data_IF_295229090947
#
_entry.id   IF_295229090947
#
_cell.length_a   1.000
_cell.length_b   1.000
_cell.length_c   1.000
_cell.angle_alpha   90.00
_cell.angle_beta   90.00
_cell.angle_gamma   90.00
#
_symmetry.space_group_name_H-M   'P 1'
#
loop_
_entity.id
_entity.type
_entity.pdbx_description
1 polymer ?
#
# COMPACT_ATOMS: atom_id res chain seq x y z
N UNK A 1 -5.53 11.33 5.65
CA UNK A 1 -4.56 11.96 5.18
C UNK A 1 -3.34 10.87 5.59
N UNK A 2 -3.68 9.26 5.44
CA UNK A 2 -2.82 8.49 5.58
C UNK A 2 -1.82 8.00 3.71
N UNK A 3 -3.04 7.99 2.63
CA UNK A 3 -3.24 7.72 1.51
C UNK A 3 -2.08 8.45 0.93
N UNK A 4 -1.33 9.86 1.22
CA UNK A 4 -1.16 10.40 0.32
C UNK A 4 1.28 10.23 0.18
N UNK A 5 1.24 9.13 1.25
CA UNK A 5 2.33 8.08 1.10
C UNK A 5 2.60 6.81 0.15
N UNK A 6 1.72 6.38 0.32
CA UNK A 6 1.27 5.00 -0.53
C UNK A 6 0.75 5.35 -1.85
N UNK A 7 0.44 7.27 -2.02
CA UNK A 7 0.41 7.47 -3.82
C UNK A 7 2.08 7.64 -4.24
N UNK A 8 2.97 8.23 -3.58
CA UNK A 8 4.45 8.44 -4.00
C UNK A 8 5.32 7.31 -3.90
N UNK A 9 4.99 6.88 -3.03
CA UNK A 9 6.02 5.39 -2.16
C UNK A 9 7.08 5.10 -3.75
N UNK A 10 7.87 5.66 -3.89
CA UNK A 10 8.59 4.96 -5.42
C UNK A 10 9.08 3.09 -4.89
N UNK A 11 8.06 2.98 -5.50
CA UNK A 11 7.92 1.06 -5.23
C UNK A 11 9.41 1.03 -6.25
N UNK A 12 10.43 0.41 -6.23
CA UNK A 12 11.34 -0.13 -7.06
C UNK A 12 10.61 -1.74 -7.39
N UNK A 13 10.62 -1.76 -8.44
CA UNK A 13 10.05 -2.94 -9.22
C UNK A 13 11.35 -4.20 -8.46
N UNK A 14 10.32 -4.51 -7.24
CA UNK A 14 10.96 -5.70 -6.32
C UNK A 14 11.66 -6.89 -7.57
N UNK A 15 10.77 -6.81 -8.93
CA UNK A 15 11.47 -7.91 -9.80
C UNK A 15 12.98 -7.75 -10.33
N UNK A 16 13.39 -6.31 -10.67
CA UNK A 16 14.13 -6.02 -11.33
C UNK A 16 15.35 -5.45 -9.94
N UNK A 17 14.48 -5.16 -8.92
CA UNK A 17 15.88 -5.19 -7.73
C UNK A 17 16.35 -6.18 -7.16
N UNK A 18 15.62 -7.56 -7.12
CA UNK A 18 15.94 -8.98 -7.04
C UNK A 18 16.93 -9.57 -7.99
N UNK A 19 16.26 -9.29 -9.35
CA UNK A 19 16.75 -10.16 -10.35
C UNK A 19 18.71 -9.22 -11.06
N UNK A 20 18.62 -8.06 -10.48
CA UNK A 20 20.30 -7.35 -10.60
C UNK A 20 20.89 -8.06 -10.80
N UNK A 21 21.57 -8.46 -11.62
CA UNK A 21 22.91 -9.12 -11.60
C UNK A 21 24.08 -8.97 -11.28
N UNK A 22 24.24 -8.34 -10.80
CA UNK A 22 25.35 -7.34 -9.68
C UNK A 22 26.04 -8.17 -8.81
N UNK A 23 27.26 -8.24 -9.18
CA UNK A 23 28.06 -9.66 -8.25
C UNK A 23 28.78 -8.59 -7.15
N UNK A 24 27.86 -7.97 -6.22
CA UNK A 24 28.41 -7.04 -5.28
C UNK A 24 27.61 -7.10 -4.00
N UNK A 25 27.48 -7.00 -2.88
CA UNK A 25 26.83 -6.95 -1.43
C UNK A 25 25.61 -5.60 -1.55
N UNK A 26 24.43 -6.68 -1.78
CA UNK A 26 23.44 -5.55 -1.54
C UNK A 26 22.88 -5.73 -0.05
N UNK A 27 22.19 -4.74 0.36
CA UNK A 27 21.60 -5.05 2.38
C UNK A 27 20.45 -4.92 1.53
N UNK A 28 18.98 -5.98 2.03
CA UNK A 28 17.94 -5.80 1.87
C UNK A 28 17.47 -6.04 3.08
N UNK A 29 17.04 -4.77 4.25
CA UNK A 29 16.10 -4.80 5.40
C UNK A 29 14.60 -5.22 4.89
N UNK A 30 14.39 -6.26 5.67
CA UNK A 30 12.88 -6.46 5.53
C UNK A 30 12.03 -6.52 6.23
N UNK A 31 10.80 -5.66 6.49
CA UNK A 31 10.03 -5.25 7.61
C UNK A 31 8.58 -6.20 7.43
N UNK A 32 8.77 -7.37 6.58
CA UNK A 32 8.18 -8.46 5.64
C UNK A 32 8.02 -9.43 6.28
N UNK A 33 6.48 -9.75 6.53
CA UNK A 33 6.52 -11.23 7.06
C UNK A 33 6.54 -12.25 5.68
N UNK A 34 7.06 -12.94 5.42
CA UNK A 34 7.61 -14.66 4.58
C UNK A 34 6.23 -15.12 4.43
N UNK A 35 4.87 -14.83 5.03
CA UNK A 35 3.75 -15.57 4.32
C UNK A 35 2.76 -14.33 4.05
N UNK A 36 2.81 -12.92 4.13
CA UNK A 36 1.95 -12.12 3.57
C UNK A 36 2.37 -12.18 1.87
N UNK A 37 3.78 -12.20 1.40
CA UNK A 37 4.06 -12.33 -0.18
C UNK A 37 4.77 -13.25 -0.18
N UNK A 38 4.41 -14.63 0.02
CA UNK A 38 5.60 -15.89 -0.07
C UNK A 38 6.23 -15.59 -1.45
N UNK A 39 5.75 -15.32 -2.68
CA UNK A 39 6.22 -15.01 -4.11
C UNK A 39 7.62 -14.28 -3.80
N UNK A 40 7.79 -13.22 -3.20
CA UNK A 40 8.74 -12.13 -2.87
C UNK A 40 9.44 -12.98 -2.15
N UNK A 41 8.96 -13.29 -0.85
CA UNK A 41 10.26 -13.83 -0.49
C UNK A 41 10.95 -14.74 -0.50
N UNK A 42 10.66 -15.85 -1.93
CA UNK A 42 10.83 -17.14 -2.32
C UNK A 42 12.37 -15.85 -2.80
N UNK A 43 12.15 -14.86 -3.44
CA UNK A 43 13.21 -14.09 -4.12
C UNK A 43 13.92 -13.51 -3.38
N UNK A 44 13.34 -12.95 -1.96
CA UNK A 44 14.40 -12.72 -0.79
C UNK A 44 15.65 -13.80 -0.80
N UNK A 45 15.05 -14.83 -0.26
CA UNK A 45 15.83 -16.30 -0.08
C UNK A 45 16.65 -16.84 -1.31
N UNK A 46 15.97 -17.04 -2.51
CA UNK A 46 17.07 -17.16 -3.38
C UNK A 46 18.28 -16.14 -3.95
N UNK A 47 17.62 -14.76 -3.52
CA UNK A 47 18.68 -13.47 -3.75
C UNK A 47 20.46 -13.97 -2.44
N UNK A 48 19.84 -14.17 -1.27
CA UNK A 48 20.40 -14.05 -0.20
C UNK A 48 21.15 -15.40 -0.35
N UNK A 49 20.68 -17.10 -0.70
CA UNK A 49 21.53 -18.09 -0.91
C UNK A 49 22.63 -17.59 -2.03
N UNK A 50 22.06 -17.07 -3.48
CA UNK A 50 23.14 -16.63 -4.53
C UNK A 50 24.15 -15.53 -3.58
N UNK A 51 23.81 -14.49 -2.93
CA UNK A 51 24.47 -13.65 -2.38
C UNK A 51 24.80 -13.35 -0.63
N UNK A 52 25.78 -14.25 -0.18
CA UNK A 52 25.26 -14.55 1.35
C UNK A 52 25.71 -13.39 2.35
N UNK A 53 26.91 -12.29 1.29
CA UNK A 53 27.42 -11.52 1.93
C UNK A 53 25.76 -10.25 2.25
N UNK A 54 24.60 -10.67 1.97
CA UNK A 54 23.81 -9.85 1.34
C UNK A 54 23.19 -9.72 3.11
N UNK A 55 22.91 -8.87 3.44
CA UNK A 55 22.43 -8.78 5.34
C UNK A 55 20.96 -8.43 5.06
N UNK A 56 20.36 -9.14 5.78
CA UNK A 56 19.01 -9.04 5.99
C UNK A 56 18.51 -8.82 8.11
N UNK A 57 17.98 -7.51 7.94
CA UNK A 57 17.18 -7.03 9.10
C UNK A 57 15.96 -6.88 9.06
N UNK A 58 15.55 -7.89 10.20
CA UNK A 58 13.77 -8.02 10.51
C UNK A 58 13.50 -7.27 11.66
N UNK A 59 12.72 -6.35 11.65
CA UNK A 59 11.96 -5.42 13.00
C UNK A 59 10.85 -5.52 12.95
N UNK A 60 9.97 -6.83 13.51
CA UNK A 60 9.13 -7.02 14.05
C UNK A 60 8.80 -7.69 15.83
N UNK A 61 7.51 -7.32 16.40
CA UNK A 61 7.79 -7.70 17.99
C UNK A 61 7.25 -9.21 18.06
N UNK A 62 7.64 -9.99 16.61
CA UNK A 62 7.06 -11.39 16.88
C UNK A 62 8.18 -12.13 15.99
N UNK A 63 8.62 -12.98 16.73
CA UNK A 63 9.80 -14.27 16.12
C UNK A 63 9.15 -14.99 14.84
N UNK A 64 9.00 -14.45 13.73
CA UNK A 64 8.30 -14.80 12.43
C UNK A 64 9.17 -15.73 11.36
N UNK A 65 9.00 -16.43 10.35
CA UNK A 65 9.90 -17.24 9.93
C UNK A 65 10.79 -16.60 8.76
N UNK A 66 10.59 -14.87 8.71
CA UNK A 66 11.22 -14.39 8.03
C UNK A 66 12.61 -13.83 9.01
N UNK A 67 12.73 -14.62 10.76
CA UNK A 67 13.48 -14.11 11.37
C UNK A 67 14.99 -15.08 11.13
N UNK A 68 14.26 -16.33 10.77
CA UNK A 68 14.98 -17.39 9.92
C UNK A 68 16.17 -17.10 9.40
N UNK A 69 16.04 -15.85 8.00
CA UNK A 69 17.48 -15.60 7.52
C UNK A 69 17.81 -14.03 7.61
N UNK A 70 16.85 -13.48 9.12
CA UNK A 70 17.75 -12.37 9.49
C UNK A 70 19.36 -12.53 9.95
N UNK A 71 20.03 -11.59 9.64
CA UNK A 71 21.54 -11.06 9.96
C UNK A 71 21.17 -10.70 11.25
N UNK A 72 19.79 -9.95 11.97
CA UNK A 72 19.46 -8.97 12.72
C UNK A 72 18.21 -8.70 13.29
N UNK A 73 17.42 -9.44 14.11
CA UNK A 73 16.30 -9.25 14.57
C UNK A 73 16.16 -8.24 15.94
N UNK A 74 15.47 -6.72 15.49
CA UNK A 74 15.04 -6.21 16.23
C UNK A 74 13.40 -6.19 16.81
N UNK A 75 13.95 -6.72 17.68
CA UNK A 75 12.26 -7.05 18.27
C UNK A 75 11.61 -6.59 19.05
N UNK A 76 11.08 -5.11 18.55
CA UNK A 76 10.58 -4.01 19.02
C UNK A 76 9.16 -4.22 20.00
N UNK A 77 8.75 -3.59 20.63
CA UNK A 77 7.78 -3.53 21.69
C UNK A 77 7.08 -2.42 20.77
N UNK A 78 5.63 -2.85 20.42
CA UNK A 78 4.69 -2.92 19.89
C UNK A 78 4.70 -1.38 19.39
N UNK A 79 4.29 -0.44 18.52
CA UNK A 79 4.17 1.38 18.66
C UNK A 79 5.59 2.10 18.57
N UNK A 80 6.83 1.53 18.85
CA UNK A 80 7.67 2.53 19.25
C UNK A 80 8.83 2.73 17.86
N UNK A 81 7.95 1.86 16.75
CA UNK A 81 8.83 2.38 15.39
C UNK A 81 9.35 3.47 15.05
N UNK A 82 8.84 4.59 15.44
CA UNK A 82 9.05 6.22 15.21
C UNK A 82 10.53 5.96 16.25
N UNK A 83 10.42 5.50 17.14
CA UNK A 83 11.52 5.76 18.25
C UNK A 83 12.74 5.18 17.55
N UNK A 84 12.74 3.69 17.10
CA UNK A 84 13.66 2.95 16.34
C UNK A 84 14.23 2.89 15.42
N UNK A 85 13.07 4.13 14.19
CA UNK A 85 13.94 4.35 12.98
C UNK A 85 14.87 5.57 13.05
N UNK A 86 14.73 6.52 14.24
CA UNK A 86 15.27 7.67 14.81
C UNK A 86 16.46 7.26 15.65
N UNK A 87 16.16 6.10 16.19
CA UNK A 87 17.61 5.57 16.85
C UNK A 87 18.95 5.13 15.60
N UNK A 88 18.12 4.47 14.59
CA UNK A 88 18.90 4.19 13.47
C UNK A 88 19.41 5.22 12.86
N UNK A 89 18.62 6.30 12.30
CA UNK A 89 19.09 7.38 11.75
C UNK A 89 20.55 8.26 12.67
N UNK A 90 19.93 8.53 14.39
CA UNK A 90 20.97 8.76 15.50
C UNK A 90 22.32 8.04 14.79
N UNK A 91 22.62 6.83 15.03
CA UNK A 91 24.19 6.21 14.56
C UNK A 91 24.17 6.14 13.36
N UNK A 92 23.45 6.25 12.05
CA UNK A 92 24.28 6.64 10.85
C UNK A 92 24.65 7.91 10.84
N UNK A 93 23.94 9.53 11.56
CA UNK A 93 24.45 10.54 11.85
C UNK A 93 25.79 10.31 12.59
N UNK A 94 26.10 10.02 13.40
CA UNK A 94 27.15 9.62 14.43
C UNK A 94 28.08 9.40 14.01
N UNK A 95 27.99 7.96 12.85
CA UNK A 95 29.17 7.64 12.25
C UNK A 95 29.77 8.13 10.86
N UNK A 96 28.40 9.17 10.33
CA UNK A 96 28.73 10.04 9.03
C UNK A 96 28.26 8.88 8.30
N UNK A 97 27.44 8.10 8.21
CA UNK A 97 26.92 7.23 6.88
C UNK A 97 25.78 8.01 6.20
N UNK A 98 25.93 9.48 6.07
CA UNK A 98 25.28 10.11 5.09
C UNK A 98 25.26 10.23 3.50
N UNK A 99 24.60 10.13 2.67
CA UNK A 99 24.43 10.84 1.55
C UNK A 99 24.59 12.62 1.54
N UNK A 100 25.62 12.97 1.79
CA UNK A 100 25.33 14.61 2.21
C UNK A 100 25.57 15.54 0.60
N UNK A 101 25.88 14.79 -0.20
CA UNK A 101 25.67 15.60 -1.54
C UNK A 101 23.78 15.51 -2.06
N UNK A 102 23.43 14.21 -2.20
CA UNK A 102 22.06 13.82 -2.00
C UNK A 102 20.97 15.07 -1.02
N UNK A 103 21.52 15.03 -0.11
CA UNK A 103 20.59 15.81 0.77
C UNK A 103 21.05 17.25 0.55
N UNK A 104 21.86 18.21 0.05
CA UNK A 104 22.36 19.59 -0.33
C UNK A 104 21.65 19.53 -1.69
N UNK A 105 21.39 18.60 -2.58
CA UNK A 105 21.40 19.23 -3.98
C UNK A 105 19.70 18.41 -4.01
N UNK A 106 19.13 17.86 -3.50
CA UNK A 106 17.76 17.01 -3.38
C UNK A 106 17.16 16.87 -2.73
N UNK A 107 17.14 17.08 -1.47
CA UNK A 107 16.29 17.10 -0.01
C UNK A 107 16.15 18.32 0.47
N UNK A 108 15.23 18.48 1.45
CA UNK A 108 15.45 19.52 2.12
C UNK A 108 14.44 19.08 3.35
N UNK A 109 15.05 19.73 4.86
CA UNK A 109 14.41 19.77 5.55
C UNK A 109 15.17 18.12 6.74
N UNK A 110 16.17 18.34 6.17
CA UNK A 110 17.42 17.78 7.37
C UNK A 110 17.98 17.89 8.34
N UNK A 111 17.87 19.44 8.70
CA UNK A 111 18.43 19.91 10.28
C UNK A 111 17.29 20.02 11.27
N UNK A 112 15.77 20.10 10.93
CA UNK A 112 15.13 19.65 11.84
C UNK A 112 14.82 18.78 12.37
N UNK A 113 15.19 17.34 11.13
CA UNK A 113 15.23 16.29 11.53
C UNK A 113 16.21 15.90 12.09
N UNK A 114 17.66 16.28 11.99
CA UNK A 114 18.79 16.01 12.86
C UNK A 114 18.77 16.23 13.90
N UNK A 115 17.85 17.69 14.45
CA UNK A 115 17.62 18.04 16.02
C UNK A 115 16.91 17.02 16.52
N UNK A 116 15.78 16.82 16.07
CA UNK A 116 14.79 15.98 16.83
C UNK A 116 15.44 14.14 16.98
N UNK A 117 16.31 13.63 15.86
CA UNK A 117 16.78 12.51 16.22
C UNK A 117 18.17 12.53 17.42
N UNK A 118 18.85 13.59 17.46
CA UNK A 118 20.20 13.93 18.24
C UNK A 118 19.18 14.07 19.74
N UNK A 119 18.16 14.66 19.87
CA UNK A 119 17.82 15.08 21.36
C UNK A 119 17.53 14.12 21.75
N UNK A 120 17.21 12.67 21.51
CA UNK A 120 16.58 11.35 22.04
C UNK A 120 18.03 10.88 22.28
N UNK A 121 19.01 10.42 23.56
CA UNK A 121 20.20 9.79 23.60
C UNK A 121 19.49 8.33 23.54
N UNK A 122 20.76 7.51 22.36
CA UNK A 122 20.51 6.15 21.98
C UNK A 122 19.97 4.73 23.09
N UNK A 123 20.74 5.20 24.29
CA UNK A 123 19.97 3.82 25.66
C UNK A 123 18.67 4.68 25.54
N UNK A 124 18.83 5.26 26.23
CA UNK A 124 17.22 5.71 26.00
C UNK A 124 16.23 5.17 25.26
N UNK A 125 16.30 5.73 23.90
CA UNK A 125 15.49 4.79 22.31
C UNK A 125 15.57 3.14 22.44
N UNK A 126 16.63 2.67 22.37
CA UNK A 126 17.01 1.50 23.11
C UNK A 126 16.18 0.81 24.52
N UNK A 127 16.32 1.34 25.09
CA UNK A 127 14.88 0.86 26.40
C UNK A 127 13.66 1.25 26.23
N UNK A 128 13.03 2.28 25.33
CA UNK A 128 12.08 2.34 25.16
C UNK A 128 11.31 1.50 24.20
N UNK A 129 12.12 1.41 22.99
CA UNK A 129 11.86 0.16 22.14
C UNK A 129 11.85 -1.49 22.18
N UNK A 130 12.87 -1.44 23.97
CA UNK A 130 13.26 -3.08 24.02
C UNK A 130 13.61 -3.60 23.62
N UNK A 131 14.87 -3.10 22.91
CA UNK A 131 15.54 -3.56 22.06
C UNK A 131 17.28 -3.13 22.70
N UNK A 132 18.15 -4.05 21.95
CA UNK A 132 19.62 -4.02 22.60
C UNK A 132 20.44 -2.92 22.04
N UNK A 133 20.87 -2.06 22.47
CA UNK A 133 22.02 -0.95 22.12
C UNK A 133 22.71 -1.40 20.71
N UNK A 134 23.60 -2.52 21.36
CA UNK A 134 24.24 -3.43 20.36
C UNK A 134 23.54 -3.88 18.66
N UNK A 135 22.37 -4.31 18.84
CA UNK A 135 21.56 -4.38 17.64
C UNK A 135 21.38 -3.27 16.76
N UNK A 136 20.54 -2.09 17.71
CA UNK A 136 20.55 -1.22 16.75
C UNK A 136 21.75 -0.67 16.05
N UNK A 137 22.98 -0.27 16.54
CA UNK A 137 24.29 -0.05 16.24
C UNK A 137 24.69 -1.04 15.10
N UNK A 138 24.42 -2.79 15.10
CA UNK A 138 24.68 -3.64 14.42
C UNK A 138 24.02 -3.42 13.03
N UNK A 139 22.15 -2.96 13.29
CA UNK A 139 21.18 -2.41 11.99
C UNK A 139 22.07 -1.58 11.54
N UNK A 140 22.77 -0.24 11.79
CA UNK A 140 22.80 0.64 11.63
C UNK A 140 23.95 0.64 10.42
N UNK A 141 24.84 0.34 11.21
CA UNK A 141 25.91 -0.34 10.33
C UNK A 141 25.96 -1.20 9.30
N UNK A 142 24.53 -2.20 8.87
CA UNK A 142 24.72 -3.12 7.59
C UNK A 142 23.96 -1.91 7.07
N UNK A 143 23.33 -0.78 7.44
CA UNK A 143 22.30 0.18 6.50
C UNK A 143 23.64 1.50 5.88
N UNK A 144 24.30 1.79 6.90
CA UNK A 144 25.48 2.97 6.40
C UNK A 144 26.60 1.71 5.47
N UNK A 145 26.47 0.59 5.90
CA UNK A 145 28.09 0.36 5.05
C UNK A 145 27.15 -0.60 3.24
N UNK A 146 25.64 -0.30 3.10
CA UNK A 146 25.34 -0.95 2.00
C UNK A 146 25.28 0.23 0.75
N UNK A 147 25.47 -1.01 -0.17
CA UNK A 147 25.66 0.20 -1.47
C UNK A 147 24.74 0.03 -1.89
N UNK A 148 23.45 -0.95 -1.38
CA UNK A 148 21.85 -0.03 -2.06
C UNK A 148 21.21 -0.96 -0.81
N UNK A 149 20.36 0.03 0.15
CA UNK A 149 19.66 -0.32 0.95
C UNK A 149 18.01 0.14 0.11
N UNK A 150 17.57 -1.36 0.27
CA UNK A 150 15.78 -1.81 0.33
C UNK A 150 14.86 -1.89 1.55
N UNK A 151 13.97 -1.20 1.88
CA UNK A 151 12.84 -1.61 3.03
C UNK A 151 11.88 -2.55 2.52
N UNK A 152 11.06 -3.46 3.37
CA UNK A 152 9.76 -3.85 2.74
C UNK A 152 8.98 -3.89 3.64
N UNK A 153 7.48 -3.05 3.50
CA UNK A 153 6.90 -3.29 4.95
C UNK A 153 5.46 -3.32 4.84
N UNK A 154 4.52 -3.52 5.34
CA UNK A 154 3.05 -4.09 5.52
C UNK A 154 2.55 -3.37 6.30
N UNK A 155 1.39 -3.89 7.13
CA UNK A 155 0.43 -3.38 8.22
C UNK A 155 1.13 -3.02 9.61
N UNK A 156 2.10 -3.72 9.96
CA UNK A 156 2.73 -2.92 10.90
C UNK A 156 2.99 -1.87 11.20
N UNK A 157 3.50 -1.01 9.85
CA UNK A 157 3.30 0.41 10.21
C UNK A 157 1.94 0.87 9.84
N UNK A 158 1.53 0.31 8.96
CA UNK A 158 0.34 1.25 8.27
C UNK A 158 -0.82 1.49 9.71
N UNK A 159 -1.07 0.20 9.74
CA UNK A 159 -2.13 -0.11 10.94
C UNK A 159 -2.02 0.24 12.26
N UNK A 160 -2.10 1.43 12.59
CA UNK A 160 -1.09 2.60 13.71
C UNK A 160 -1.96 3.74 13.95
N UNK A 161 -2.31 4.18 15.23
CA UNK A 161 -2.37 5.59 15.26
C UNK A 161 -1.60 6.86 14.84
N UNK A 162 -0.79 6.20 14.93
CA UNK A 162 0.45 7.15 13.73
C UNK A 162 0.89 6.45 13.04
N UNK A 163 0.13 5.83 11.91
CA UNK A 163 1.11 5.04 10.51
C UNK A 163 1.45 5.81 9.86
N UNK A 164 1.09 7.19 9.02
CA UNK A 164 1.89 8.33 8.69
C UNK A 164 3.63 8.67 9.14
N UNK A 165 3.62 8.86 11.00
CA UNK A 165 4.74 8.96 11.20
C UNK A 165 5.73 7.95 11.15
N UNK A 166 5.37 6.50 11.41
CA UNK A 166 6.20 5.23 10.88
C UNK A 166 6.53 5.53 9.66
N UNK A 167 5.41 5.63 8.63
CA UNK A 167 6.03 5.38 7.40
C UNK A 167 6.94 6.71 6.89
N UNK A 168 6.71 7.75 7.44
CA UNK A 168 7.91 8.93 7.25
C UNK A 168 9.37 8.67 7.86
N UNK A 169 9.26 8.76 9.15
CA UNK A 169 10.18 8.04 9.78
C UNK A 169 11.47 6.79 9.27
N UNK A 170 10.66 5.96 8.35
CA UNK A 170 11.19 5.07 7.48
C UNK A 170 11.79 5.42 6.31
N UNK A 171 11.17 6.18 5.44
CA UNK A 171 11.59 6.73 4.44
C UNK A 171 12.42 7.68 4.52
N UNK A 172 12.86 8.43 5.86
CA UNK A 172 13.89 9.63 6.11
C UNK A 172 15.58 8.50 5.97
N UNK A 173 15.28 7.77 6.44
CA UNK A 173 16.67 6.81 6.01
C UNK A 173 17.08 6.03 5.12
N UNK A 174 15.92 5.91 3.95
CA UNK A 174 16.27 5.89 2.63
C UNK A 174 17.17 7.65 1.87
N UNK A 175 15.90 8.87 2.73
CA UNK A 175 16.55 10.07 2.10
C UNK A 175 18.28 10.35 2.47
N UNK A 176 18.45 10.27 4.28
CA UNK A 176 19.49 11.02 4.37
C UNK A 176 20.53 9.78 4.11
N UNK A 177 20.70 8.44 3.29
CA UNK A 177 21.49 7.84 2.79
C UNK A 177 21.10 7.85 1.25
N UNK A 178 20.69 8.74 0.85
CA UNK A 178 20.60 8.70 -0.88
C UNK A 178 19.84 7.64 -1.30
N UNK A 179 19.57 6.61 -1.02
CA UNK A 179 18.77 5.30 -1.03
C UNK A 179 17.50 5.21 -2.10
N UNK A 180 17.72 6.30 -2.92
CA UNK A 180 16.06 6.25 -3.27
C UNK A 180 16.58 6.02 -5.42
N UNK A 181 16.21 5.81 -5.77
CA UNK A 181 15.94 6.16 -7.67
C UNK A 181 17.32 4.87 -8.08
N UNK A 182 18.02 4.04 -7.45
CA UNK A 182 18.90 3.32 -7.80
C UNK A 182 18.67 1.97 -7.78
N UNK A 183 19.03 1.35 -8.21
CA UNK A 183 19.16 -0.27 -8.28
C UNK A 183 19.39 -1.07 -6.96
N UNK A 184 18.76 -2.10 -6.74
CA UNK A 184 18.32 -2.44 -4.84
C UNK A 184 17.95 -1.69 -4.12
N UNK A 185 17.79 -0.57 -3.95
CA UNK A 185 17.35 0.55 -3.15
C UNK A 185 16.01 0.97 -3.28
N UNK A 186 15.69 1.75 -2.07
CA UNK A 186 14.03 2.42 -2.03
C UNK A 186 12.88 1.50 -1.29
N UNK A 187 12.61 2.56 -0.78
CA UNK A 187 11.06 1.80 -0.25
C UNK A 187 10.04 1.44 -0.34
N UNK A 188 9.90 -0.01 -0.33
CA UNK A 188 8.44 -1.12 -1.21
C UNK A 188 7.83 -1.40 0.08
N UNK A 189 6.11 -0.46 -0.34
CA UNK A 189 5.07 -0.27 0.63
C UNK A 189 4.38 -1.89 -0.18
N UNK A 190 4.45 -2.62 0.62
CA UNK A 190 3.69 -4.42 -0.12
C UNK A 190 2.12 -4.07 0.18
N UNK A 191 1.39 -4.26 -0.39
CA UNK A 191 0.40 -4.40 -0.79
C UNK A 191 -0.46 -5.47 -0.23
N UNK A 192 -1.29 -5.53 0.26
CA UNK A 192 -2.42 -6.99 0.64
C UNK A 192 -2.98 -7.28 -0.04
N UNK A 193 -4.23 -6.55 -1.00
CA UNK A 193 -4.82 -7.60 -1.92
C UNK A 193 -4.34 -7.01 -2.93
N UNK A 194 -4.67 -7.70 -4.26
CA UNK A 194 -3.84 -8.32 -4.89
C UNK A 194 -4.13 -7.28 -6.22
N UNK A 195 -4.81 -5.74 -6.46
CA UNK A 195 -5.42 -4.80 -6.73
C UNK A 195 -5.42 -3.71 -6.18
N UNK A 196 -4.56 -3.71 -4.56
CA UNK A 196 -5.19 -2.34 -4.09
C UNK A 196 -4.49 -0.95 -4.99
N UNK A 197 -3.60 -1.53 -5.54
CA UNK A 197 -2.75 -0.28 -6.30
C UNK A 197 -4.19 0.26 -7.26
N UNK A 198 -4.20 -0.40 -8.09
CA UNK A 198 -5.29 -0.61 -9.26
C UNK A 198 -6.33 0.76 -8.70
N UNK A 199 -7.07 -0.01 -7.27
CA UNK A 199 -8.27 0.74 -6.53
C UNK A 199 -8.09 2.45 -6.15
N UNK A 200 -6.90 2.42 -5.91
CA UNK A 200 -6.02 4.06 -5.51
C UNK A 200 -6.29 4.93 -7.32
N UNK A 201 -5.39 4.16 -8.19
CA UNK A 201 -5.12 4.91 -9.31
C UNK A 201 -7.06 4.74 -9.93
N UNK A 202 -7.59 4.51 -9.67
CA UNK A 202 -9.19 4.48 -10.55
C UNK A 202 -9.88 5.79 -9.48
N UNK A 203 -9.31 5.55 -8.29
CA UNK A 203 -10.32 7.02 -7.63
C UNK A 203 -10.89 6.60 -6.23
N UNK A 204 -10.32 4.91 -5.64
CA UNK A 204 -11.46 4.02 -5.08
C UNK A 204 -11.10 4.54 -3.32
N UNK A 205 -11.06 5.94 -2.80
CA UNK A 205 -10.54 6.34 -1.86
C UNK A 205 -11.61 7.69 -1.51
N UNK A 206 -12.16 8.08 -0.51
CA UNK A 206 -13.00 9.15 -0.40
C UNK A 206 -12.14 10.36 -0.36
N UNK A 207 -10.88 10.64 -0.57
CA UNK A 207 -10.19 11.96 -0.92
C UNK A 207 -9.20 12.13 -1.29
N UNK A 208 -9.65 11.10 -3.11
CA UNK A 208 -8.70 10.63 -4.22
C UNK A 208 -9.65 10.65 -5.69
N UNK A 209 -9.25 11.55 -6.21
CA UNK A 209 -9.97 11.44 -7.63
C UNK A 209 -9.02 10.55 -8.14
N UNK A 210 -9.38 10.04 -9.99
CA UNK A 210 -8.73 8.92 -10.88
C UNK A 210 -7.54 9.88 -10.85
N UNK A 211 -6.78 8.80 -11.20
CA UNK A 211 -5.29 9.11 -11.78
C UNK A 211 -4.54 9.87 -10.79
N UNK A 212 -4.75 9.49 -9.64
CA UNK A 212 -3.92 10.71 -8.57
C UNK A 212 -4.02 12.31 -8.56
N UNK A 213 -5.24 11.97 -8.62
CA UNK A 213 -5.67 13.77 -8.42
C UNK A 213 -5.86 14.08 -7.40
N UNK A 214 -5.49 15.56 -6.31
CA UNK A 214 -5.53 15.53 -5.45
C UNK A 214 -7.25 16.44 -5.47
N UNK A 215 -8.40 15.32 -4.79
CA UNK A 215 -9.82 16.12 -4.41
C UNK A 215 -9.57 17.68 -3.64
N UNK A 216 -8.60 18.10 -3.16
CA UNK A 216 -8.40 19.26 -2.49
C UNK A 216 -8.00 20.55 -3.83
N UNK A 217 -7.78 19.80 -4.60
CA UNK A 217 -7.21 20.69 -5.48
C UNK A 217 -8.39 21.48 -6.97
N UNK A 218 -8.40 22.44 -6.56
CA UNK A 218 -9.94 22.54 -7.68
C UNK A 218 -9.90 22.83 -9.34
N UNK A 219 -8.08 23.07 -9.48
CA UNK A 219 -7.64 22.59 -10.96
C UNK A 219 -8.13 21.24 -11.53
N UNK A 220 -7.17 19.98 -10.79
CA UNK A 220 -7.57 19.04 -10.58
C UNK A 220 -9.20 18.22 -10.53
N UNK A 221 -10.04 18.89 -9.49
CA UNK A 221 -11.51 18.71 -9.76
C UNK A 221 -12.24 19.10 -11.60
N UNK A 222 -11.66 20.39 -11.84
CA UNK A 222 -12.14 20.89 -13.26
C UNK A 222 -11.65 19.70 -14.09
N UNK A 223 -10.46 19.92 -13.79
CA UNK A 223 -9.93 18.64 -15.34
C UNK A 223 -10.77 17.49 -15.27
N UNK A 224 -11.35 16.89 -13.99
CA UNK A 224 -11.93 15.44 -14.25
C UNK A 224 -13.34 15.55 -14.42
N UNK A 225 -14.21 16.63 -14.05
CA UNK A 225 -15.51 17.40 -14.36
C UNK A 225 -15.80 17.57 -16.05
N UNK A 226 -14.17 18.48 -16.57
CA UNK A 226 -14.54 18.47 -17.97
C UNK A 226 -14.31 17.22 -18.57
N UNK A 227 -13.55 16.11 -18.20
CA UNK A 227 -13.48 14.84 -18.85
C UNK A 227 -14.92 13.89 -18.85
N UNK A 228 -15.22 13.90 -17.85
CA UNK A 228 -16.74 13.27 -17.63
C UNK A 228 -17.86 14.27 -18.46
N UNK A 229 -17.52 15.57 -18.33
CA UNK A 229 -18.98 15.88 -18.60
C UNK A 229 -20.19 15.85 -17.06
N UNK A 230 -19.27 16.03 -16.03
CA UNK A 230 -20.38 15.39 -15.13
C UNK A 230 -20.47 17.24 -14.09
N UNK A 231 -21.58 17.05 -13.60
CA UNK A 231 -21.60 18.62 -12.22
C UNK A 231 -20.96 18.61 -11.70
N UNK A 232 -20.68 19.75 -10.48
CA UNK A 232 -19.66 19.61 -9.65
C UNK A 232 -19.11 18.89 -8.81
N UNK A 233 -18.43 18.55 -8.65
CA UNK A 233 -17.43 18.07 -7.74
C UNK A 233 -17.41 18.38 -6.55
N UNK A 234 -17.56 17.76 -5.31
CA UNK A 234 -17.45 18.23 -4.23
C UNK A 234 -15.75 18.70 -3.73
N UNK A 235 -15.88 19.87 -2.91
CA UNK A 235 -14.18 19.84 -2.69
C UNK A 235 -13.76 19.21 -0.92
N UNK A 236 -15.12 18.61 -0.05
CA UNK A 236 -15.18 18.26 1.12
C UNK A 236 -15.10 16.63 0.66
N UNK A 237 -14.13 15.97 0.77
CA UNK A 237 -14.09 14.08 1.35
C UNK A 237 -15.40 13.39 1.69
N UNK A 238 -15.78 12.63 0.75
CA UNK A 238 -16.58 11.52 1.53
C UNK A 238 -16.01 11.20 2.39
N UNK A 239 -17.44 10.55 3.33
CA UNK A 239 -16.71 9.91 4.51
C UNK A 239 -15.72 8.40 4.27
N UNK A 240 -14.75 7.84 5.20
CA UNK A 240 -14.27 7.10 5.03
C UNK A 240 -15.16 5.80 5.80
N UNK A 241 -14.17 4.55 5.52
CA UNK A 241 -14.68 3.41 5.92
C UNK A 241 -15.28 3.34 6.90
N UNK A 242 -15.01 3.69 8.39
CA UNK A 242 -15.15 3.82 9.66
C UNK A 242 -15.84 4.60 9.68
N UNK A 243 -15.72 6.16 9.14
CA UNK A 243 -16.49 6.95 9.14
C UNK A 243 -18.21 7.09 8.21
N UNK A 244 -18.18 6.06 7.98
CA UNK A 244 -19.97 5.20 7.07
C UNK A 244 -20.46 4.74 8.04
N UNK A 245 -19.99 3.71 8.17
CA UNK A 245 -20.67 2.99 9.63
C UNK A 245 -20.94 3.62 11.21
N UNK A 246 -20.20 4.82 11.30
CA UNK A 246 -20.79 5.84 12.54
C UNK A 246 -21.75 6.47 11.94
N UNK A 247 -21.39 7.12 10.32
CA UNK A 247 -22.66 7.93 10.28
C UNK A 247 -23.56 7.06 9.68
N UNK A 248 -23.93 5.62 9.44
CA UNK A 248 -25.14 4.89 9.65
C UNK A 248 -25.56 4.58 11.12
N UNK A 249 -24.86 4.91 12.11
CA UNK A 249 -25.34 4.71 13.60
C UNK A 249 -25.80 5.21 13.97
N UNK A 250 -25.50 6.83 13.50
CA UNK A 250 -26.18 7.67 14.11
C UNK A 250 -27.24 8.65 13.05
N UNK A 251 -27.28 8.03 12.11
CA UNK A 251 -28.34 8.18 10.90
C UNK A 251 -28.04 8.97 9.73
N UNK A 252 -26.89 9.91 9.77
CA UNK A 252 -26.19 11.15 8.95
C UNK A 252 -26.18 10.35 7.44
N UNK A 253 -25.52 8.55 7.37
CA UNK A 253 -25.77 8.16 6.06
C UNK A 253 -26.86 7.43 6.03
N UNK A 254 -27.67 6.95 5.12
CA UNK A 254 -28.99 6.70 5.06
C UNK A 254 -28.70 4.96 4.35
N UNK A 255 -28.16 4.76 3.44
CA UNK A 255 -27.83 3.79 2.61
C UNK A 255 -26.42 3.47 2.29
N UNK A 256 -25.87 2.39 2.32
CA UNK A 256 -24.46 1.70 1.81
C UNK A 256 -24.64 0.72 0.96
N UNK A 257 -23.43 1.11 -0.18
CA UNK A 257 -23.44 -0.19 -1.22
C UNK A 257 -22.41 -0.76 -0.86
N UNK A 258 -22.14 -2.22 -0.38
CA UNK A 258 -20.75 -3.17 0.19
C UNK A 258 -20.66 -3.93 -1.28
N UNK A 259 -18.97 -3.28 -1.82
CA UNK A 259 -18.78 -3.86 -2.98
C UNK A 259 -17.54 -5.28 -2.50
N UNK A 260 -17.78 -5.86 -2.87
CA UNK A 260 -16.81 -7.17 -2.87
C UNK A 260 -15.77 -7.21 -1.32
N UNK A 261 -16.72 -7.00 -0.28
CA UNK A 261 -15.70 -6.63 0.91
C UNK A 261 -16.55 -7.00 1.85
N UNK A 262 -16.03 -7.42 3.33
CA UNK A 262 -16.99 -7.69 4.13
C UNK A 262 -16.58 -6.87 5.95
N UNK A 263 -17.55 -6.23 5.87
CA UNK A 263 -17.50 -5.26 7.35
C UNK A 263 -17.13 -5.79 8.01
N UNK A 264 -18.48 -7.02 8.55
CA UNK A 264 -18.59 -7.45 10.05
C UNK A 264 -17.41 -8.21 10.22
N UNK A 265 -16.29 -8.86 9.44
CA UNK A 265 -14.87 -9.18 9.98
C UNK A 265 -13.74 -8.27 9.55
N UNK A 266 -14.00 -7.55 8.87
CA UNK A 266 -12.63 -6.37 8.32
C UNK A 266 -12.67 -5.32 8.68
N UNK A 267 -13.61 -5.04 9.75
CA UNK A 267 -13.13 -3.70 10.20
C UNK A 267 -13.20 -3.31 11.79
N UNK A 268 -12.70 -2.62 12.76
CA UNK A 268 -12.41 -2.70 13.88
C UNK A 268 -13.92 -2.21 14.81
N UNK A 269 -14.26 -2.88 15.54
CA UNK A 269 -15.46 -2.53 16.36
C UNK A 269 -16.74 -3.29 15.55
N UNK A 270 -16.75 -4.66 15.09
CA UNK A 270 -17.57 -5.50 14.30
C UNK A 270 -18.93 -5.20 15.54
N UNK A 271 -19.17 -4.84 16.80
CA UNK A 271 -20.70 -4.64 17.28
C UNK A 271 -21.13 -3.31 16.74
N UNK A 272 -20.66 -2.53 16.46
CA UNK A 272 -20.66 -0.87 16.11
C UNK A 272 -20.98 -1.23 14.38
N UNK A 273 -19.78 -1.94 13.81
CA UNK A 273 -20.60 -2.36 12.50
C UNK A 273 -21.35 -2.94 11.96
N UNK A 274 -22.23 -3.76 13.35
CA UNK A 274 -23.40 -4.34 13.34
C UNK A 274 -24.48 -3.70 13.42
N UNK A 275 -24.49 -2.75 14.84
CA UNK A 275 -25.48 -2.01 14.68
C UNK A 275 -25.43 -0.93 13.95
N UNK A 276 -24.90 -0.72 13.26
CA UNK A 276 -24.47 0.51 11.65
C UNK A 276 -25.57 0.15 11.08
N UNK A 277 -25.24 -1.53 10.66
CA UNK A 277 -26.11 -1.81 9.78
C UNK A 277 -27.45 -2.34 9.70
N UNK A 278 -27.22 -2.80 10.96
CA UNK A 278 -29.23 -2.82 11.66
C UNK A 278 -30.08 -1.65 11.46
N UNK A 279 -29.39 -0.42 11.61
CA UNK A 279 -30.02 0.94 11.70
C UNK A 279 -29.89 1.45 10.30
N UNK A 280 -29.27 1.10 9.04
CA UNK A 280 -29.12 1.53 7.92
C UNK A 280 -30.75 1.16 7.14
N UNK A 281 -31.00 2.55 6.24
CA UNK A 281 -32.36 2.52 6.07
C UNK A 281 -32.10 1.83 4.45
N UNK A 282 -31.34 1.55 4.10
CA UNK A 282 -30.88 0.58 2.93
C UNK A 282 -29.57 0.06 2.49
N UNK A 283 -29.44 -1.70 2.46
CA UNK A 283 -28.05 -2.05 2.11
C UNK A 283 -27.90 -2.83 1.06
N UNK A 284 -27.19 -2.57 0.39
CA UNK A 284 -26.92 -2.98 -0.84
C UNK A 284 -25.74 -4.18 -0.63
N UNK A 285 -25.91 -5.20 -1.30
CA UNK A 285 -24.29 -6.48 -1.30
C UNK A 285 -24.02 -6.72 -2.30
N UNK A 286 -23.10 -6.06 -3.12
CA UNK A 286 -22.50 -7.21 -4.19
C UNK A 286 -21.34 -7.78 -3.99
N UNK A 287 -21.54 -9.08 -4.43
CA UNK A 287 -20.96 -10.00 -3.62
C UNK A 287 -20.56 -11.73 -4.46
N UNK A 288 -19.33 -11.97 -4.49
CA UNK A 288 -19.50 -13.16 -4.88
C UNK A 288 -19.45 -14.58 -4.75
N UNK A 289 -19.50 -14.54 -3.07
CA UNK A 289 -19.78 -15.57 -2.32
C UNK A 289 -21.28 -15.25 -1.10
N UNK A 290 -21.76 -16.67 -1.22
CA UNK A 290 -22.81 -16.41 -0.07
C UNK A 290 -22.69 -16.74 1.29
N UNK A 291 -21.24 -16.16 1.54
CA UNK A 291 -20.32 -16.19 3.21
C UNK A 291 -20.11 -15.39 4.09
N UNK A 292 -19.83 -13.99 3.14
CA UNK A 292 -20.11 -12.85 3.87
C UNK A 292 -21.12 -12.78 5.24
N UNK A 293 -20.54 -12.44 6.75
CA UNK A 293 -21.42 -12.28 7.29
C UNK A 293 -23.07 -11.08 7.30
N UNK A 294 -21.78 -9.67 6.30
CA UNK A 294 -22.78 -8.95 6.04
C UNK A 294 -24.17 -9.18 4.71
N UNK A 295 -23.93 -10.39 4.38
CA UNK A 295 -25.26 -10.70 3.52
C UNK A 295 -26.70 -10.68 4.34
N UNK A 296 -26.47 -10.85 5.99
CA UNK A 296 -28.03 -10.95 6.59
C UNK A 296 -28.09 -9.56 7.02
N UNK A 297 -28.13 -8.74 6.54
CA UNK A 297 -28.03 -7.18 6.57
C UNK A 297 -28.51 -6.97 5.33
N UNK A 298 -28.03 -7.70 4.55
CA UNK A 298 -28.77 -6.77 2.70
C UNK A 298 -30.41 -6.76 2.40
N UNK A 299 -30.40 -5.41 2.12
CA UNK A 299 -32.08 -5.58 1.21
C UNK A 299 -31.74 -6.32 0.32
N UNK A 300 -30.56 -5.87 -0.64
CA UNK A 300 -30.72 -6.72 -1.91
C UNK A 300 -29.25 -6.89 -2.18
N UNK A 301 -29.37 -7.90 -2.91
CA UNK A 301 -27.84 -8.62 -3.12
C UNK A 301 -27.65 -8.91 -4.85
N UNK A 302 -26.56 -8.93 -4.87
CA UNK A 302 -26.13 -8.61 -6.26
C UNK A 302 -25.27 -9.43 -6.97
N UNK A 303 -24.95 -10.48 -7.26
CA UNK A 303 -24.29 -11.48 -7.66
C UNK A 303 -22.99 -11.02 -8.78
N UNK A 304 -21.78 -11.22 -8.06
CA UNK A 304 -20.43 -10.36 -8.60
C UNK A 304 -20.10 -11.41 -9.25
N UNK A 305 -19.21 -11.39 -10.60
CA UNK A 305 -18.81 -12.67 -10.86
C UNK A 305 -17.01 -12.48 -10.12
N UNK A 306 -16.72 -13.76 -10.19
CA UNK A 306 -15.15 -13.94 -9.50
C UNK A 306 -14.50 -13.45 -10.41
N UNK A 307 -12.84 -13.90 -10.06
CA UNK A 307 -11.85 -13.71 -10.50
C UNK A 307 -11.49 -13.96 -11.94
N UNK A 308 -12.01 -15.35 -12.46
CA UNK A 308 -12.00 -16.18 -13.36
C UNK A 308 -12.75 -16.55 -14.35
N UNK A 309 -14.15 -15.36 -14.15
CA UNK A 309 -15.53 -15.00 -14.70
C UNK A 309 -15.84 -13.67 -15.25
N UNK A 310 -14.86 -12.91 -15.15
CA UNK A 310 -14.43 -11.19 -15.49
C UNK A 310 -13.30 -11.27 -15.95
N UNK A 311 -13.38 -9.87 -17.23
CA UNK A 311 -12.27 -9.80 -17.97
C UNK A 311 -12.07 -8.13 -16.85
N UNK A 312 -10.14 -7.80 -17.46
CA UNK A 312 -10.31 -6.56 -16.61
C UNK A 312 -8.94 -6.27 -16.67
N UNK A 313 -7.95 -5.23 -16.13
CA UNK A 313 -6.75 -5.04 -16.11
C UNK A 313 -6.57 -5.52 -13.83
N UNK A 314 -5.39 -5.99 -13.64
CA UNK A 314 -4.81 -5.89 -11.82
C UNK A 314 -3.11 -4.79 -11.79
N UNK A 315 -3.08 -4.50 -11.24
CA UNK A 315 -2.08 -3.50 -10.84
C UNK A 315 -1.47 -3.98 -9.73
N UNK A 316 -0.19 -4.35 -9.30
CA UNK A 316 -0.29 -5.09 -8.19
C UNK A 316 1.25 -4.05 -7.19
N UNK A 317 1.51 -4.59 -6.35
CA UNK A 317 2.41 -3.68 -5.53
C UNK A 317 3.54 -2.70 -6.24
N UNK A 318 3.84 -3.44 -7.73
CA UNK A 318 5.44 -2.76 -7.80
C UNK A 318 4.72 -1.96 -9.55
N UNK A 319 3.16 -1.29 -9.42
CA UNK A 319 2.79 -0.71 -9.92
C UNK A 319 3.23 -1.37 -11.92
N UNK A 320 3.24 -2.85 -11.52
CA UNK A 320 2.96 -3.54 -12.59
C UNK A 320 1.81 -4.05 -12.83
N UNK A 321 0.89 -3.69 -14.26
CA UNK A 321 -0.17 -3.97 -15.01
C UNK A 321 -0.54 -5.08 -15.35
N UNK A 322 -1.20 -5.99 -15.45
CA UNK A 322 -1.67 -7.31 -16.25
C UNK A 322 -2.99 -7.11 -16.47
N UNK A 323 -3.37 -7.96 -17.86
CA UNK A 323 -4.17 -8.03 -18.30
C UNK A 323 -5.07 -9.64 -17.53
N UNK A 324 -6.09 -9.46 -17.27
CA UNK A 324 -7.12 -10.25 -16.50
C UNK A 324 -8.38 -11.19 -17.40
N UNK A 325 -7.12 -11.86 -17.83
CA UNK A 325 -8.44 -12.86 -19.03
C UNK A 325 -9.75 -13.66 -18.28
N UNK A 326 -10.78 -13.54 -19.05
CA UNK A 326 -12.23 -13.95 -18.31
C UNK A 326 -12.03 -15.87 -19.13
N UNK A 327 -11.39 -16.77 -18.18
CA UNK A 327 -11.65 -18.12 -18.32
C UNK A 327 -12.59 -18.61 -18.46
N UNK A 328 -13.61 -18.56 -18.06
CA UNK A 328 -15.06 -19.17 -17.68
C UNK A 328 -16.42 -18.15 -17.25
N UNK A 329 -17.44 -18.81 -17.87
CA UNK A 329 -19.09 -17.92 -17.98
C UNK A 329 -19.07 -17.63 -16.37
N UNK A 330 -19.44 -16.75 -15.67
CA UNK A 330 -19.84 -16.40 -14.41
C UNK A 330 -21.23 -17.47 -14.43
N UNK A 331 -21.52 -17.88 -12.87
CA UNK A 331 -22.58 -18.65 -12.99
C UNK A 331 -23.88 -17.92 -12.36
N UNK A 332 -24.96 -18.33 -13.10
CA UNK A 332 -26.44 -18.10 -13.22
C UNK A 332 -26.40 -16.78 -13.21
N UNK A 333 -26.86 -15.76 -12.62
CA UNK A 333 -27.35 -14.04 -12.84
C UNK A 333 -26.11 -13.50 -12.47
N UNK A 334 -24.61 -13.77 -11.83
CA UNK A 334 -23.26 -12.98 -11.60
C UNK A 334 -23.09 -12.50 -12.97
N UNK A 335 -22.68 -11.36 -12.88
CA UNK A 335 -22.05 -10.16 -13.42
C UNK A 335 -20.85 -9.75 -13.07
N UNK A 336 -19.88 -9.17 -14.09
CA UNK A 336 -18.37 -8.59 -13.58
C UNK A 336 -19.03 -6.84 -13.06
N UNK A 337 -18.55 -6.86 -12.10
CA UNK A 337 -18.54 -5.54 -10.99
C UNK A 337 -19.01 -4.08 -11.64
N UNK A 338 -17.99 -3.95 -12.83
CA UNK A 338 -18.45 -2.79 -13.46
C UNK A 338 -19.74 -2.85 -14.17
N UNK A 339 -20.25 -4.13 -15.16
CA UNK A 339 -21.21 -4.15 -16.02
C UNK A 339 -22.69 -3.96 -14.41
N UNK A 340 -22.43 -4.10 -13.74
CA UNK A 340 -23.38 -3.98 -12.46
C UNK A 340 -23.60 -2.55 -12.51
N UNK A 341 -22.18 -1.99 -11.83
CA UNK A 341 -22.45 -0.40 -11.97
C UNK A 341 -22.82 0.16 -12.82
N UNK A 342 -22.56 0.03 -14.69
CA UNK A 342 -23.17 0.68 -15.67
C UNK A 342 -24.57 0.70 -16.34
N UNK A 343 -24.78 -0.50 -15.39
CA UNK A 343 -26.58 -0.94 -15.17
C UNK A 343 -27.16 -0.18 -14.09
N UNK A 344 -26.83 0.04 -13.32
CA UNK A 344 -26.97 0.94 -12.08
C UNK A 344 -26.88 2.26 -12.53
N UNK A 345 -25.70 2.89 -12.85
CA UNK A 345 -25.90 4.47 -13.24
C UNK A 345 -26.91 4.74 -14.77
N UNK A 346 -27.31 3.47 -15.87
CA UNK A 346 -27.98 3.52 -16.51
C UNK A 346 -29.45 3.51 -15.96
N UNK A 347 -29.89 3.24 -15.23
CA UNK A 347 -31.20 2.91 -14.67
C UNK A 347 -31.69 4.30 -14.01
N UNK A 348 -30.55 4.99 -13.33
CA UNK A 348 -30.72 6.49 -12.47
C UNK A 348 -30.94 7.50 -13.37
N UNK A 349 -30.55 6.97 -14.57
CA UNK A 349 -30.75 7.92 -16.19
C UNK A 349 -29.15 8.94 -16.20
N UNK A 350 -28.29 8.19 -16.13
CA UNK A 350 -26.79 8.78 -16.19
C UNK A 350 -26.75 8.28 -17.72
N UNK A 351 -26.03 8.75 -18.34
CA UNK A 351 -25.49 8.60 -19.66
C UNK A 351 -24.19 8.29 -19.55
N UNK A 352 -23.35 8.15 -20.63
CA UNK A 352 -22.04 7.71 -20.31
C UNK A 352 -21.45 6.52 -19.81
N UNK A 353 -22.21 5.54 -19.58
CA UNK A 353 -22.15 4.16 -18.96
C UNK A 353 -22.34 2.90 -19.81
N UNK A 354 -22.50 3.44 -21.25
CA UNK A 354 -22.77 2.60 -22.25
C UNK A 354 -21.51 2.04 -22.94
N UNK A 355 -20.51 1.35 -22.33
CA UNK A 355 -19.53 1.12 -23.03
C UNK A 355 -19.51 -0.56 -23.61
N UNK A 356 -19.03 -0.65 -24.71
CA UNK A 356 -19.57 -2.20 -25.22
C UNK A 356 -18.42 -3.11 -25.18
N UNK A 357 -17.12 -2.90 -24.44
CA UNK A 357 -16.86 -3.55 -23.02
C UNK A 357 -15.61 -3.42 -22.23
N UNK A 358 -15.33 -4.36 -21.62
CA UNK A 358 -14.43 -4.19 -20.40
C UNK A 358 -12.74 -2.76 -20.98
N UNK A 359 -12.63 -3.35 -22.48
CA UNK A 359 -11.07 -2.85 -22.69
C UNK A 359 -11.79 -1.10 -22.75
N UNK A 360 -12.94 -0.92 -23.14
CA UNK A 360 -13.63 0.70 -23.26
C UNK A 360 -13.55 1.57 -22.09
N UNK A 361 -13.68 0.83 -20.91
CA UNK A 361 -13.80 1.42 -19.55
C UNK A 361 -12.22 1.63 -19.51
N UNK A 362 -11.71 0.58 -19.47
CA UNK A 362 -10.25 0.81 -19.05
C UNK A 362 -9.15 1.82 -20.39
N UNK A 363 -9.98 1.93 -21.26
CA UNK A 363 -9.21 2.49 -22.31
C UNK A 363 -9.64 3.97 -21.41
N UNK A 364 -10.83 4.47 -21.05
CA UNK A 364 -11.39 5.24 -20.65
C UNK A 364 -10.15 6.40 -19.95
N UNK A 365 -10.31 5.22 -18.42
CA UNK A 365 -9.52 5.80 -17.53
C UNK A 365 -8.23 5.83 -18.14
N UNK A 366 -7.41 5.00 -18.65
CA UNK A 366 -6.19 5.37 -19.66
C UNK A 366 -6.14 6.61 -19.92
N UNK A 367 -7.33 7.12 -20.81
CA UNK A 367 -7.14 8.77 -21.20
C UNK A 367 -7.08 9.70 -20.04
N UNK A 368 -7.33 9.37 -18.87
CA UNK A 368 -7.19 10.40 -17.80
C UNK A 368 -6.23 10.32 -17.30
N UNK A 369 -5.90 9.75 -17.35
CA UNK A 369 -4.20 9.05 -17.16
C UNK A 369 -3.03 10.36 -17.82
N UNK A 370 -3.31 10.67 -18.65
CA UNK A 370 -2.52 11.50 -19.75
C UNK A 370 -2.00 12.79 -18.72
N UNK A 371 -0.78 12.80 -18.64
CA UNK A 371 -0.17 13.91 -17.93
C UNK A 371 0.17 13.89 -16.79
N UNK A 372 -0.51 12.74 -16.10
CA UNK A 372 0.07 12.87 -14.77
C UNK A 372 1.16 11.99 -14.20
N UNK A 373 1.50 11.63 -12.92
CA UNK A 373 2.58 10.44 -12.96
C UNK A 373 2.16 9.46 -13.03
N UNK A 374 1.34 9.02 -13.57
CA UNK A 374 0.95 7.83 -13.78
C UNK A 374 0.67 7.21 -15.05
N UNK A 375 0.64 8.30 -16.04
CA UNK A 375 0.45 8.10 -16.94
C UNK A 375 0.75 6.97 -18.32
N UNK A 376 -0.46 6.16 -18.37
CA UNK A 376 -0.68 4.99 -19.28
C UNK A 376 -1.00 4.96 -20.96
N UNK A 377 -1.21 6.13 -21.27
CA UNK A 377 -1.51 6.27 -22.48
C UNK A 377 -1.06 5.66 -23.71
N UNK A 378 0.21 4.64 -23.33
CA UNK A 378 0.45 3.73 -24.18
C UNK A 378 -0.22 2.46 -24.40
N UNK A 379 -0.95 1.91 -22.92
CA UNK A 379 -1.51 0.96 -23.04
C UNK A 379 -2.55 0.48 -23.36
N UNK A 380 -3.32 -0.75 -23.94
CA UNK A 380 -4.29 -0.99 -24.33
C UNK A 380 -4.32 -2.58 -23.80
N UNK A 381 -5.04 -3.46 -24.08
CA UNK A 381 -5.25 -4.90 -23.91
C UNK A 381 -4.43 -5.25 -24.64
N UNK A 382 -4.22 -5.17 -26.12
CA UNK A 382 -3.14 -5.81 -26.99
C UNK A 382 -1.79 -5.67 -26.80
N UNK A 383 -1.48 -4.63 -26.16
CA UNK A 383 -0.07 -4.22 -25.49
C UNK A 383 0.45 -5.25 -24.03
N UNK A 384 -0.73 -5.23 -23.25
CA UNK A 384 -0.87 -6.29 -22.20
C UNK A 384 -0.22 -7.25 -22.33
N UNK A 385 -1.59 -8.45 -23.50
CA UNK A 385 -0.93 -9.14 -23.82
C UNK A 385 -0.16 -9.63 -24.37
N UNK A 386 0.82 -8.85 -25.05
CA UNK A 386 1.64 -8.93 -25.71
C UNK A 386 3.29 -9.02 -25.09
N UNK A 387 3.12 -7.98 -24.17
CA UNK A 387 4.05 -7.60 -23.18
C UNK A 387 3.92 -8.89 -22.20
N UNK A 388 3.27 -9.20 -21.92
CA UNK A 388 2.29 -9.91 -20.88
C UNK A 388 1.76 -9.01 -19.35
N UNK A 389 3.24 -7.98 -19.32
CA UNK A 389 2.75 -6.93 -17.92
C UNK A 389 3.66 -5.81 -18.31
N UNK A 390 3.53 -4.67 -17.96
CA UNK A 390 4.27 -3.22 -17.81
C UNK A 390 4.14 -2.32 -16.43
N UNK A 391 5.22 -2.06 -16.27
CA UNK A 391 5.15 -1.07 -15.14
C UNK A 391 4.90 0.37 -15.38
N UNK A 392 3.76 0.84 -15.09
CA UNK A 392 3.37 2.45 -15.31
C UNK A 392 4.10 3.60 -14.64
N UNK A 393 4.54 4.28 -14.90
CA UNK A 393 4.37 5.05 -16.31
C UNK A 393 4.53 4.46 -17.46
N UNK A 394 3.71 4.24 -18.45
CA UNK A 394 4.29 3.85 -20.25
C UNK A 394 3.64 4.58 -20.82
N UNK A 395 3.96 5.72 -21.53
CA UNK A 395 3.50 7.28 -22.11
C UNK A 395 3.50 6.64 -23.61
N UNK A 396 2.42 7.05 -24.44
CA UNK A 396 2.65 6.47 -25.99
C UNK A 396 3.86 7.63 -26.98
N UNK A 397 3.94 8.28 -26.45
CA UNK A 397 5.25 8.91 -26.94
C UNK A 397 6.51 8.65 -26.53
N UNK A 398 6.84 7.60 -25.75
CA UNK A 398 8.14 6.71 -25.17
C UNK A 398 7.46 5.31 -24.97
N UNK A 399 7.67 4.34 -25.94
CA UNK A 399 7.07 3.44 -26.11
C UNK A 399 7.88 2.17 -25.47
N UNK A 400 9.34 2.10 -25.12
CA UNK A 400 10.27 1.65 -24.30
C UNK A 400 11.61 1.98 -23.63
N UNK A 401 12.15 1.86 -22.87
CA UNK A 401 11.62 0.44 -22.13
C UNK A 401 10.53 1.05 -20.78
N UNK A 402 10.18 0.07 -20.78
CA UNK A 402 9.07 -0.05 -19.44
C UNK A 402 9.73 1.22 -18.17
N UNK A 403 8.83 1.92 -17.38
CA UNK A 403 9.40 2.55 -15.95
C UNK A 403 9.92 1.50 -14.62
N UNK A 404 10.88 0.91 -15.09
CA UNK A 404 11.07 -0.08 -13.90
C UNK A 404 11.20 0.44 -12.43
N UNK A 405 11.29 2.03 -12.67
CA UNK A 405 12.12 2.52 -11.32
C UNK A 405 11.57 4.27 -11.11
N UNK A 406 11.17 5.12 -10.12
CA UNK A 406 10.78 6.21 -9.99
C UNK A 406 11.62 6.77 -9.60
N UNK A 407 12.35 8.38 -10.04
CA UNK A 407 13.08 9.35 -9.15
C UNK A 407 14.73 8.93 -9.51
N UNK A 408 14.64 8.07 -11.07
CA UNK A 408 16.83 8.06 -11.23
C UNK A 408 17.35 9.63 -11.49
N UNK A 409 15.90 10.19 -11.84
CA UNK A 409 16.71 11.68 -12.09
C UNK A 409 16.59 12.54 -10.72
N UNK A 410 16.43 12.35 -9.88
CA UNK A 410 16.31 12.72 -8.49
C UNK A 410 14.85 14.03 -8.61
N UNK A 411 14.04 14.12 -9.22
CA UNK A 411 13.02 14.75 -9.50
C UNK A 411 11.85 14.36 -9.08
N UNK A 412 11.31 15.00 -7.56
CA UNK A 412 10.43 14.81 -6.66
C UNK A 412 9.28 14.90 -7.27
N UNK A 413 8.25 14.29 -6.72
CA UNK A 413 6.39 14.91 -7.22
C UNK A 413 6.17 16.18 -6.21
N UNK A 414 7.21 16.75 -5.43
CA UNK A 414 6.87 18.26 -4.69
C UNK A 414 6.64 19.30 -5.49
N UNK A 415 5.92 20.30 -4.95
CA UNK A 415 6.53 21.36 -5.85
C UNK A 415 8.00 22.13 -5.71
N UNK A 416 9.11 22.16 -4.75
CA UNK A 416 10.47 21.92 -4.85
C UNK A 416 10.96 21.01 -5.63
N UNK A 417 10.15 20.19 -6.56
CA UNK A 417 10.94 19.35 -6.80
C UNK A 417 12.57 18.14 -6.31
N UNK A 418 12.33 18.77 -4.54
CA UNK A 418 13.61 18.21 -4.09
C UNK A 418 12.32 16.98 -3.03
N UNK A 419 13.37 15.91 -2.66
CA UNK A 419 12.20 15.08 -1.48
C UNK A 419 12.33 15.66 -0.44
N UNK A 420 11.46 15.35 0.19
CA UNK A 420 11.00 16.08 1.94
C UNK A 420 11.95 15.04 3.05
N UNK A 421 12.80 15.83 4.02
CA UNK A 421 12.88 14.84 5.18
C UNK A 421 12.02 15.09 6.11
N UNK A 422 11.12 14.62 7.03
CA UNK A 422 10.33 14.95 7.59
C UNK A 422 10.67 14.86 8.76
N UNK A 423 10.59 16.06 9.48
CA UNK A 423 10.93 16.04 11.34
C UNK A 423 9.77 15.52 12.32
N UNK A 424 9.59 14.57 12.04
CA UNK A 424 8.44 13.51 12.82
C UNK A 424 8.86 13.40 14.06
N UNK A 425 7.73 14.01 15.23
CA UNK A 425 8.29 13.92 16.74
C UNK A 425 7.30 12.23 16.90
N UNK A 426 8.17 11.60 17.60
CA UNK A 426 7.81 10.07 18.23
C UNK A 426 6.45 10.60 19.32
N UNK A 427 5.70 10.12 18.59
CA UNK A 427 3.92 10.12 19.44
C UNK A 427 3.57 9.12 20.13
N UNK A 428 3.42 8.87 20.91
CA UNK A 428 2.80 7.11 21.70
C UNK A 428 1.08 7.56 22.18
N UNK A 429 0.66 7.27 20.61
CA UNK A 429 -1.02 7.73 20.76
C UNK A 429 -2.00 6.44 20.53
N UNK A 430 -1.41 5.29 20.53
CA UNK A 430 -2.12 3.81 21.05
C UNK A 430 -2.33 3.59 22.61
N UNK A 431 -3.57 3.23 22.76
CA UNK A 431 -3.53 2.61 24.34
C UNK A 431 -2.61 1.89 25.30
N UNK A 432 -1.89 2.37 26.06
CA UNK A 432 -0.86 1.87 26.76
C UNK A 432 -1.51 0.65 27.56
N UNK A 433 -0.77 -0.65 27.64
CA UNK A 433 -0.84 -1.31 29.23
C UNK A 433 -1.21 -0.87 30.58
N UNK A 434 -2.25 -1.57 31.26
CA UNK A 434 -2.13 -1.05 32.40
C UNK A 434 -2.06 -2.43 33.58
N UNK A 435 -2.90 -1.97 34.57
CA UNK A 435 -3.52 -2.93 35.58
C UNK A 435 -4.46 -3.80 34.98
N UNK A 436 -5.82 -3.51 34.65
CA UNK A 436 -6.37 -4.39 34.22
C UNK A 436 -6.26 -4.82 32.93
N UNK A 437 -5.63 -4.22 31.82
CA UNK A 437 -5.09 -4.54 30.44
C UNK A 437 -3.87 -4.59 30.54
N UNK A 438 -2.88 -5.77 30.78
CA UNK A 438 -1.75 -6.11 31.12
C UNK A 438 -0.78 -6.26 29.78
N UNK A 439 -1.66 -6.37 28.76
CA UNK A 439 -0.93 -7.43 27.45
C UNK A 439 -1.55 -6.74 26.20
N UNK A 440 -0.35 -6.66 25.41
CA UNK A 440 -0.65 -6.06 23.43
C UNK A 440 -1.09 -6.77 23.06
N UNK A 441 -2.40 -6.58 22.86
CA UNK A 441 -2.87 -7.30 21.35
C UNK A 441 -2.19 -7.24 19.96
N UNK A 442 -1.96 -7.96 19.21
CA UNK A 442 -1.70 -8.44 18.07
C UNK A 442 -2.15 -8.91 17.05
N UNK A 443 -2.93 -7.94 15.85
CA UNK A 443 -3.65 -9.56 14.94
C UNK A 443 -2.94 -9.98 13.81
N UNK A 444 -3.11 -10.97 13.34
CA UNK A 444 -1.79 -11.16 12.22
C UNK A 444 -2.79 -11.81 11.29
N UNK A 445 -1.43 -12.78 9.98
CA UNK A 445 -2.45 -13.34 8.85
C UNK A 445 -2.03 -15.00 9.11
N UNK A 446 -2.18 -15.97 8.95
CA UNK A 446 -1.78 -17.54 8.67
C UNK A 446 -1.79 -17.40 7.13
N UNK A 447 -0.50 -18.33 6.61
CA UNK A 447 -0.29 -18.76 5.20
C UNK A 447 -1.59 -19.12 4.26
N UNK A 448 -2.32 -19.88 4.68
CA UNK A 448 -2.90 -20.74 3.89
C UNK A 448 -4.35 -19.88 4.01
N UNK A 449 -5.10 -19.18 4.57
CA UNK A 449 -5.82 -18.87 4.66
C UNK A 449 -6.10 -16.95 4.04
N UNK A 450 -6.93 -16.43 3.87
CA UNK A 450 -7.19 -15.29 3.08
C UNK A 450 -8.23 -14.26 3.69
N UNK A 451 -7.85 -13.24 4.70
CA UNK A 451 -8.61 -12.68 5.01
C UNK A 451 -10.04 -13.20 5.41
N UNK A 452 -11.13 -12.93 5.15
CA UNK A 452 -12.46 -13.41 5.73
C UNK A 452 -12.72 -14.83 5.54
N UNK A 453 -11.39 -15.52 4.75
CA UNK A 453 -11.95 -16.40 4.44
C UNK A 453 -13.19 -17.01 3.28
N UNK A 454 -13.57 -16.51 2.51
CA UNK A 454 -15.37 -16.52 2.22
C UNK A 454 -14.63 -17.32 0.66
N UNK A 455 -13.93 -17.40 0.48
CA UNK A 455 -12.83 -18.12 -0.70
C UNK A 455 -11.91 -19.47 -0.49
N UNK A 456 -11.32 -19.20 0.40
CA UNK A 456 -10.40 -20.15 1.27
C UNK A 456 -10.52 -21.47 2.44
N UNK A 457 -11.74 -20.76 3.30
CA UNK A 457 -11.90 -21.62 3.82
C UNK A 457 -12.89 -22.27 3.50
N UNK A 458 -13.01 -22.46 2.06
CA UNK A 458 -14.31 -23.26 1.50
C UNK A 458 -13.25 -24.84 0.39
N UNK A 459 -12.23 -24.40 0.73
CA UNK A 459 -10.84 -25.28 0.66
C UNK A 459 -10.52 -26.01 1.40
N UNK A 460 -10.59 -27.55 1.30
CA UNK A 460 -10.65 -27.83 3.00
C UNK A 460 -8.60 -28.31 2.68
N UNK A 461 -8.12 -28.41 1.74
CA UNK A 461 -6.95 -28.45 1.62
C UNK A 461 -5.69 -27.53 2.13
N UNK A 462 -6.55 -25.91 2.27
CA UNK A 462 -6.00 -24.58 3.28
C UNK A 462 -6.31 -24.89 4.33
N UNK A 463 -6.94 -25.89 4.84
CA UNK A 463 -7.32 -26.01 6.54
C UNK A 463 -5.98 -27.45 7.29
N UNK A 464 -5.62 -27.65 6.45
CA UNK A 464 -4.63 -28.72 6.77
C UNK A 464 -3.23 -28.85 7.31
N UNK A 465 -3.21 -27.55 7.33
CA UNK A 465 -1.35 -27.43 7.66
C UNK A 465 -1.12 -26.82 9.03
#
# INVERSE_FOLDING_TARGET
RASTMSRYAPNPSACSAIKARSRSPFSISTLARAWCHPILWRRVEAHKAANPSTKIIVIDPRATDSVALADVHLQLIPGTDVVLHQALARVLIENGDLDLAFIAEHAEGFEAYRDIVLARPLAEAAQLCGVAEADIRLAASYIGGARAFMSMWTMGLNQSAVGVDKNLSLLNLHLITGQIGRPGAGPLSLTGQPNAMGGREVGGLSNLLPAHRNLANPAHRAEVQQFWGSGPLAATPGYTATEMFEALEDGRLKAIWILCTNPLTSLPNVRQAEAALAKAKFVVVQEVSNKPETLAYADVILPAAAWAEKEGTMTNSERRISHLAKVVAAPGEALPDAEIICRFARAMGFSGFDFPNMEAIYLEHIRLTAGTSLDSTGLNYSVLRERGSVQWPYRASQPAPDTARLFTDQQFYTPSRRATIHPVAAAFRSEAPDEDFPFILTTGRIRDQWHTMTKTGRVSKLTKH
#
